data_IF_909037108247
#
_entry.id   IF_909037108247
#
_cell.length_a   1.000
_cell.length_b   1.000
_cell.length_c   1.000
_cell.angle_alpha   90.00
_cell.angle_beta   90.00
_cell.angle_gamma   90.00
#
_symmetry.space_group_name_H-M   'P 1'
#
loop_
_entity.id
_entity.type
_entity.pdbx_description
1 polymer ?
#
# COMPACT_ATOMS: atom_id res chain seq x y z
N UNK A 1 14.04 -10.17 6.88
CA UNK A 1 13.82 -9.59 7.70
C UNK A 1 13.84 -8.05 7.90
N UNK A 2 13.00 -7.92 8.41
CA UNK A 2 12.25 -6.50 8.71
C UNK A 2 12.75 -6.24 10.02
N UNK A 3 13.68 -4.55 9.95
CA UNK A 3 14.07 -4.09 10.84
C UNK A 3 16.33 -4.24 10.28
N UNK A 4 16.40 -5.66 9.09
CA UNK A 4 17.74 -5.57 9.26
C UNK A 4 18.09 -6.62 10.33
N UNK A 5 19.83 -5.97 10.29
CA UNK A 5 20.75 -6.95 10.96
C UNK A 5 21.21 -5.64 11.95
N UNK A 6 20.95 -4.04 11.50
CA UNK A 6 21.45 -3.36 12.35
C UNK A 6 20.92 -2.63 13.79
N UNK A 7 20.78 -2.19 14.50
CA UNK A 7 20.61 -1.74 15.32
C UNK A 7 19.82 -0.12 15.49
N UNK A 8 18.38 -0.07 15.57
CA UNK A 8 17.84 0.76 15.10
C UNK A 8 17.41 1.66 16.10
N UNK A 9 17.54 3.15 16.13
CA UNK A 9 16.86 4.57 17.31
C UNK A 9 15.59 4.60 17.11
N UNK A 10 15.02 4.59 16.12
CA UNK A 10 13.94 4.66 15.33
C UNK A 10 13.14 3.11 14.59
N UNK A 11 12.45 2.89 15.55
CA UNK A 11 11.38 1.77 14.43
C UNK A 11 10.54 1.42 15.11
N UNK A 12 9.21 1.31 14.28
CA UNK A 12 8.38 0.79 14.68
C UNK A 12 8.12 -0.50 14.46
N UNK A 13 8.08 -1.10 15.33
CA UNK A 13 7.64 -2.50 15.79
C UNK A 13 5.97 -3.05 15.45
N UNK A 14 5.61 -4.35 15.02
CA UNK A 14 4.41 -4.70 15.06
C UNK A 14 4.59 -5.33 15.92
N UNK A 15 2.64 -5.36 16.20
CA UNK A 15 2.09 -5.63 17.43
C UNK A 15 2.68 -7.41 18.29
N UNK A 16 2.87 -8.19 17.23
CA UNK A 16 3.29 -9.34 17.24
C UNK A 16 4.36 -9.54 18.12
N UNK A 17 5.41 -8.80 17.60
CA UNK A 17 7.00 -8.57 18.15
C UNK A 17 6.79 -7.63 19.08
N UNK A 18 6.60 -7.16 19.99
CA UNK A 18 6.90 -5.61 20.37
C UNK A 18 7.21 -6.03 22.03
N UNK A 19 7.70 -5.77 22.77
CA UNK A 19 7.86 -5.93 24.19
C UNK A 19 8.04 -3.99 24.60
N UNK A 20 7.43 -3.96 25.70
CA UNK A 20 6.79 -2.34 26.18
C UNK A 20 6.82 -2.66 27.50
N UNK A 21 7.16 -1.58 28.24
CA UNK A 21 7.67 -1.75 29.49
C UNK A 21 6.28 -1.15 30.25
N UNK A 22 5.59 -1.69 31.34
CA UNK A 22 4.33 -1.65 31.38
C UNK A 22 3.92 -0.06 32.41
N UNK A 23 5.04 0.37 32.94
CA UNK A 23 4.61 2.09 32.88
C UNK A 23 4.31 2.99 32.11
N UNK A 24 5.13 2.46 30.89
CA UNK A 24 5.02 3.35 29.67
C UNK A 24 3.84 3.35 28.81
N UNK A 25 3.37 1.90 28.83
CA UNK A 25 2.11 1.33 28.14
C UNK A 25 0.52 1.98 29.03
N UNK A 26 0.92 2.32 30.10
CA UNK A 26 0.15 2.78 31.18
C UNK A 26 0.25 4.30 31.37
N UNK A 27 1.21 5.10 31.11
CA UNK A 27 1.37 6.46 31.16
C UNK A 27 0.69 7.12 29.50
N UNK A 28 0.88 6.13 28.33
CA UNK A 28 0.56 6.38 26.87
C UNK A 28 -1.06 5.58 26.63
N UNK A 29 -1.67 5.22 27.97
CA UNK A 29 -3.25 5.07 27.68
C UNK A 29 -3.42 3.47 26.46
N UNK A 30 -2.35 2.36 26.53
CA UNK A 30 -2.26 1.50 25.55
C UNK A 30 -1.99 1.96 24.00
N UNK A 31 -2.97 0.98 23.59
CA UNK A 31 -3.20 1.11 21.87
C UNK A 31 -4.85 2.15 22.07
N UNK A 32 -4.02 2.23 20.69
CA UNK A 32 -5.61 3.55 20.55
C UNK A 32 -6.64 3.11 19.89
N UNK A 33 -7.91 2.83 19.88
CA UNK A 33 -9.00 1.94 18.94
C UNK A 33 -9.13 1.70 17.41
N UNK A 34 -8.14 2.49 17.11
CA UNK A 34 -8.27 2.11 15.38
C UNK A 34 -7.82 0.74 14.88
N UNK A 35 -8.70 0.74 13.96
CA UNK A 35 -8.98 -0.79 13.83
C UNK A 35 -7.58 -1.22 12.78
N UNK A 36 -7.12 -0.70 12.11
CA UNK A 36 -5.92 -0.66 11.71
C UNK A 36 -4.73 0.26 11.87
N UNK A 37 -3.70 -0.01 11.95
CA UNK A 37 -2.08 0.96 11.89
C UNK A 37 -1.47 1.70 13.92
N UNK A 38 -2.71 0.57 14.44
CA UNK A 38 -2.53 1.21 15.87
C UNK A 38 -1.31 0.51 16.47
N UNK A 39 -0.35 0.05 15.81
CA UNK A 39 0.80 -0.47 16.51
C UNK A 39 2.07 0.40 15.61
N UNK A 40 1.76 1.49 14.85
CA UNK A 40 2.37 2.73 14.34
C UNK A 40 2.15 3.75 15.36
N UNK A 41 0.45 3.57 15.51
CA UNK A 41 0.37 4.91 16.06
C UNK A 41 0.67 4.98 17.43
N UNK A 42 0.75 3.76 18.61
CA UNK A 42 1.53 3.40 19.56
C UNK A 42 2.74 3.93 19.50
N UNK A 43 3.60 3.28 18.23
CA UNK A 43 4.91 3.80 18.19
C UNK A 43 5.14 5.18 17.91
N UNK A 44 4.74 6.07 17.08
CA UNK A 44 4.27 7.37 17.37
C UNK A 44 3.92 8.12 18.28
N UNK A 45 3.28 7.75 19.68
CA UNK A 45 3.43 8.28 20.61
C UNK A 45 4.42 7.98 21.81
N UNK A 46 5.20 6.73 21.55
CA UNK A 46 5.98 6.41 22.39
C UNK A 46 6.99 7.13 22.09
N UNK A 47 7.74 7.87 20.90
CA UNK A 47 8.61 8.57 20.40
C UNK A 47 8.22 10.31 20.34
N UNK A 48 6.69 10.84 20.14
CA UNK A 48 6.60 11.67 20.97
C UNK A 48 6.68 12.17 22.49
N UNK A 49 6.55 11.02 23.48
CA UNK A 49 7.08 10.72 24.75
C UNK A 49 8.44 11.01 24.96
N UNK A 50 9.39 11.68 24.45
CA UNK A 50 10.40 11.02 24.40
C UNK A 50 11.59 9.81 24.90
N UNK A 51 10.51 9.02 24.70
CA UNK A 51 11.31 7.59 24.98
C UNK A 51 11.83 6.91 24.21
N UNK A 52 12.95 5.86 24.87
CA UNK A 52 14.05 4.94 23.63
C UNK A 52 13.11 3.64 22.90
N UNK A 53 13.29 3.86 21.83
CA UNK A 53 12.77 2.23 20.69
C UNK A 53 13.94 1.74 20.50
N UNK A 54 14.19 0.38 20.64
CA UNK A 54 15.27 -0.47 20.51
C UNK A 54 15.33 -1.87 19.90
N UNK A 55 15.61 -2.43 18.47
CA UNK A 55 15.67 -3.40 17.74
C UNK A 55 17.04 -4.21 18.42
N UNK A 56 16.58 -5.17 18.88
CA UNK A 56 17.13 -6.39 19.32
C UNK A 56 16.76 -7.74 17.90
N UNK A 57 18.00 -7.47 17.41
CA UNK A 57 18.12 -8.44 16.27
C UNK A 57 17.91 -9.83 16.73
N UNK A 58 18.44 -10.22 17.84
CA UNK A 58 18.32 -11.47 18.82
C UNK A 58 16.97 -11.95 18.72
N UNK A 59 16.10 -11.09 19.08
CA UNK A 59 14.69 -11.18 19.63
C UNK A 59 13.42 -11.62 18.19
N UNK A 60 13.56 -13.04 17.37
CA UNK A 60 13.01 -12.84 16.56
C UNK A 60 12.07 -13.96 16.68
N UNK A 61 10.81 -13.58 15.72
CA UNK A 61 9.94 -14.51 15.99
C UNK A 61 9.09 -15.28 13.99
N UNK A 62 8.90 -16.45 14.57
CA UNK A 62 8.22 -17.23 13.21
C UNK A 62 6.85 -16.90 12.91
N UNK A 63 6.32 -16.03 11.74
CA UNK A 63 5.33 -15.44 11.75
C UNK A 63 5.30 -16.01 10.30
N UNK A 64 3.94 -16.63 10.26
CA UNK A 64 3.70 -17.22 9.23
C UNK A 64 2.68 -16.03 8.36
N UNK A 65 3.37 -15.83 7.02
CA UNK A 65 2.42 -14.66 6.05
C UNK A 65 1.31 -15.24 6.11
N UNK A 66 0.21 -14.42 4.91
CA UNK A 66 -0.77 -15.00 4.05
C UNK A 66 -0.23 -15.85 3.27
N UNK A 67 -1.03 -16.91 3.08
CA UNK A 67 -0.52 -17.15 1.58
C UNK A 67 -1.64 -17.90 0.48
N UNK A 68 -2.84 -16.86 1.04
CA UNK A 68 -4.34 -16.68 0.26
C UNK A 68 -4.02 -15.45 -0.63
N UNK A 69 -4.51 -15.36 -1.71
CA UNK A 69 -3.93 -14.14 -2.51
C UNK A 69 -5.28 -13.03 -2.17
N UNK A 70 -6.55 -13.49 -1.57
CA UNK A 70 -7.42 -12.84 -1.14
C UNK A 70 -7.74 -12.45 0.36
N UNK A 71 -7.00 -13.42 1.07
CA UNK A 71 -6.23 -12.79 2.17
C UNK A 71 -5.31 -11.44 2.07
N UNK A 72 -4.33 -11.58 1.36
CA UNK A 72 -3.56 -10.76 0.73
C UNK A 72 -3.53 -8.76 0.47
N UNK A 73 -4.57 -9.46 -0.53
CA UNK A 73 -5.17 -8.10 -0.73
C UNK A 73 -6.12 -7.57 0.45
N UNK A 74 -6.95 -7.82 0.96
CA UNK A 74 -7.04 -7.58 2.34
C UNK A 74 -6.41 -7.01 2.96
N UNK A 75 -5.11 -7.80 3.06
CA UNK A 75 -4.52 -7.04 4.31
C UNK A 75 -3.60 -5.70 3.80
N UNK A 76 -3.29 -5.42 2.90
CA UNK A 76 -2.24 -4.53 2.03
C UNK A 76 -3.52 -3.36 1.54
N UNK A 77 -4.90 -3.47 1.33
CA UNK A 77 -6.17 -2.78 1.58
C UNK A 77 -6.52 -2.19 2.48
N UNK A 78 -6.63 -2.54 3.90
CA UNK A 78 -6.43 -2.54 5.13
C UNK A 78 -5.08 -1.98 5.62
N UNK A 79 -4.07 -2.02 4.66
CA UNK A 79 -2.91 -1.12 5.10
C UNK A 79 -2.63 0.42 4.48
N UNK A 80 -3.26 0.40 3.01
CA UNK A 80 -3.74 1.52 2.39
C UNK A 80 -4.60 2.72 3.31
N UNK A 81 -5.59 2.04 3.84
CA UNK A 81 -7.18 2.48 5.05
C UNK A 81 -6.08 3.63 5.86
N UNK A 82 -5.16 2.45 6.36
CA UNK A 82 -4.48 2.80 7.67
C UNK A 82 -3.28 4.00 7.54
N UNK A 83 -3.13 4.65 6.38
CA UNK A 83 -2.27 5.26 5.66
C UNK A 83 -3.02 6.57 6.17
N UNK A 84 -3.96 6.54 5.86
CA UNK A 84 -4.81 7.83 5.41
C UNK A 84 -5.40 8.10 6.86
N UNK A 85 -6.11 7.36 7.91
CA UNK A 85 -5.92 7.19 9.05
C UNK A 85 -5.04 7.98 10.22
N UNK A 86 -3.28 7.31 10.05
CA UNK A 86 -2.00 8.14 10.59
C UNK A 86 -2.00 9.33 9.98
N UNK A 87 -2.16 9.17 8.56
CA UNK A 87 -2.11 10.91 8.30
C UNK A 87 -3.34 12.20 8.62
N UNK A 88 -4.69 11.31 8.99
CA UNK A 88 -5.52 12.24 9.88
C UNK A 88 -4.99 12.75 10.85
N UNK A 89 -4.21 11.75 11.89
CA UNK A 89 -3.94 11.72 13.18
C UNK A 89 -2.84 12.58 13.11
N UNK A 90 -1.65 12.43 12.26
CA UNK A 90 -0.19 12.78 12.34
C UNK A 90 -0.06 13.15 10.97
N UNK A 91 0.11 14.76 10.21
CA UNK A 91 0.27 14.30 8.50
C UNK A 91 1.65 14.48 8.41
N UNK A 92 2.81 14.76 9.14
CA UNK A 92 3.90 14.55 9.41
C UNK A 92 4.17 13.01 9.01
N UNK A 93 3.26 11.92 9.70
CA UNK A 93 3.53 10.53 9.43
C UNK A 93 3.77 10.47 7.78
N UNK A 94 2.80 10.76 6.59
CA UNK A 94 2.85 10.61 5.56
C UNK A 94 4.14 11.04 4.24
N UNK A 95 4.78 9.77 4.06
CA UNK A 95 6.16 9.79 2.87
C UNK A 95 5.59 10.06 1.72
N UNK A 96 6.37 10.63 0.60
CA UNK A 96 6.17 9.73 -0.71
C UNK A 96 6.33 9.07 -1.17
N UNK A 97 6.87 8.17 -0.81
CA UNK A 97 6.60 6.40 -0.42
C UNK A 97 5.35 5.94 -0.56
N UNK A 98 4.70 6.43 0.25
CA UNK A 98 3.63 5.92 0.62
C UNK A 98 2.43 5.81 -0.41
N UNK A 99 2.77 7.02 -1.35
CA UNK A 99 1.81 7.57 -2.79
C UNK A 99 2.28 6.64 -3.72
N UNK A 100 3.14 6.00 -4.35
CA UNK A 100 3.83 5.45 -4.84
C UNK A 100 2.20 4.06 -5.19
N UNK A 101 2.23 3.63 -4.57
CA UNK A 101 1.27 2.56 -4.54
C UNK A 101 -0.11 3.06 -4.97
N UNK A 102 -1.07 4.13 -4.73
CA UNK A 102 -1.55 4.98 -5.24
C UNK A 102 -1.77 5.40 -6.39
N UNK A 103 -0.18 6.04 -7.22
CA UNK A 103 0.10 6.49 -8.00
C UNK A 103 -0.01 5.81 -9.16
N UNK A 104 0.66 4.29 -8.80
CA UNK A 104 0.19 3.04 -9.50
C UNK A 104 -0.73 2.53 -10.07
N UNK A 105 -1.70 2.50 -9.34
CA UNK A 105 -3.38 2.45 -9.34
C UNK A 105 -3.75 3.03 -10.23
N UNK A 106 -4.16 4.54 -10.04
CA UNK A 106 -4.10 5.35 -11.01
C UNK A 106 -3.49 5.32 -12.39
N UNK A 107 -2.37 5.27 -12.51
CA UNK A 107 -1.42 4.80 -14.12
C UNK A 107 -1.81 3.52 -14.58
N UNK A 108 -2.23 2.84 -14.25
CA UNK A 108 -2.86 1.27 -14.32
C UNK A 108 -4.48 1.55 -14.92
N UNK A 109 -5.61 1.99 -14.12
CA UNK A 109 -6.97 2.02 -14.35
C UNK A 109 -6.71 3.14 -15.60
N UNK A 110 -6.07 4.33 -15.38
CA UNK A 110 -5.92 5.02 -16.60
C UNK A 110 -5.40 5.74 -17.50
N UNK A 111 -4.89 4.19 -17.77
CA UNK A 111 -3.86 3.63 -18.52
C UNK A 111 -5.11 2.61 -19.62
N UNK A 112 -6.13 1.81 -18.88
CA UNK A 112 -6.83 0.92 -19.52
C UNK A 112 -8.38 1.96 -19.79
N UNK A 113 -8.34 3.22 -19.20
CA UNK A 113 -9.37 3.92 -19.58
C UNK A 113 -9.09 4.72 -20.77
N UNK A 114 -7.72 5.47 -21.00
CA UNK A 114 -7.43 6.07 -22.14
C UNK A 114 -7.32 5.00 -23.04
N UNK A 115 -7.14 3.61 -23.43
CA UNK A 115 -6.90 2.77 -24.46
C UNK A 115 -8.48 2.29 -24.61
N UNK A 116 -9.39 1.85 -23.96
CA UNK A 116 -10.88 2.08 -23.92
C UNK A 116 -11.29 2.91 -24.65
N UNK A 117 -11.27 4.32 -24.33
CA UNK A 117 -11.71 5.43 -25.00
C UNK A 117 -11.32 6.07 -26.48
N UNK A 118 -9.86 5.84 -26.50
CA UNK A 118 -8.79 6.03 -27.60
C UNK A 118 -9.09 5.50 -28.78
N UNK A 119 -9.88 3.49 -28.81
CA UNK A 119 -9.95 2.74 -29.15
C UNK A 119 -11.44 2.41 -29.59
N UNK A 120 -12.50 3.15 -28.59
CA UNK A 120 -13.97 2.80 -29.01
C UNK A 120 -14.27 3.38 -30.07
N UNK A 121 -13.80 4.74 -30.43
CA UNK A 121 -14.55 5.28 -31.82
C UNK A 121 -14.03 4.71 -33.20
N UNK A 122 -13.39 3.72 -33.29
CA UNK A 122 -12.51 3.10 -34.05
C UNK A 122 -13.47 1.73 -33.99
N UNK A 123 -13.92 0.99 -33.22
CA UNK A 123 -14.80 0.13 -32.85
C UNK A 123 -16.29 0.65 -33.22
N UNK A 124 -16.49 1.83 -33.14
CA UNK A 124 -18.01 2.62 -33.43
C UNK A 124 -17.94 2.35 -34.63
N UNK A 125 -16.78 3.26 -35.73
CA UNK A 125 -16.91 3.68 -36.75
C UNK A 125 -17.35 4.96 -36.70
N UNK A 126 -16.51 5.35 -35.73
CA UNK A 126 -17.44 6.82 -35.27
C UNK A 126 -15.46 7.84 -35.17
N UNK A 127 -14.61 7.60 -35.52
CA UNK A 127 -13.18 7.82 -35.40
C UNK A 127 -13.32 9.15 -36.20
N UNK A 128 -14.13 9.61 -37.00
CA UNK A 128 -14.21 10.72 -37.88
C UNK A 128 -14.77 12.32 -36.84
N UNK A 129 -15.37 11.77 -36.09
CA UNK A 129 -15.84 12.68 -35.03
C UNK A 129 -14.91 13.63 -34.26
N UNK A 130 -13.96 12.79 -33.67
CA UNK A 130 -12.51 13.40 -32.89
C UNK A 130 -11.70 12.87 -32.90
N UNK A 131 -11.15 12.61 -34.17
CA UNK A 131 -9.94 11.76 -33.87
C UNK A 131 -9.00 12.09 -33.73
N UNK A 132 -8.66 13.71 -33.41
CA UNK A 132 -7.20 13.90 -32.77
C UNK A 132 -7.52 13.82 -30.95
N UNK A 133 -8.43 13.80 -30.60
CA UNK A 133 -8.96 13.10 -29.10
C UNK A 133 -8.91 11.96 -29.13
N UNK A 134 -9.55 11.08 -30.06
CA UNK A 134 -9.30 9.31 -29.74
C UNK A 134 -7.67 9.05 -30.15
N UNK A 135 -6.92 9.30 -30.62
CA UNK A 135 -5.81 8.94 -31.52
C UNK A 135 -4.76 9.23 -30.49
N UNK A 136 -4.58 10.57 -29.46
CA UNK A 136 -4.27 11.05 -28.55
C UNK A 136 -4.36 10.48 -27.41
N UNK A 137 -5.31 10.15 -27.01
CA UNK A 137 -6.10 9.07 -25.90
C UNK A 137 -5.47 7.41 -26.57
N UNK A 138 -5.39 6.86 -27.38
CA UNK A 138 -4.72 5.62 -27.74
C UNK A 138 -3.63 5.74 -27.59
N UNK A 139 -2.69 6.99 -28.47
CA UNK A 139 -1.28 7.19 -28.16
C UNK A 139 -1.12 7.06 -27.01
N UNK A 140 -1.36 7.98 -26.31
CA UNK A 140 -1.10 7.90 -24.00
C UNK A 140 -1.50 6.58 -23.66
N UNK A 141 -2.28 6.22 -23.92
CA UNK A 141 -3.13 4.32 -23.59
C UNK A 141 -1.59 3.56 -23.57
N UNK A 142 -0.56 3.69 -25.40
CA UNK A 142 -0.37 2.37 -25.14
C UNK A 142 1.07 2.76 -24.39
N UNK A 143 1.23 4.02 -24.55
CA UNK A 143 2.33 4.53 -24.18
C UNK A 143 2.41 4.08 -22.40
N UNK A 144 1.49 4.01 -21.87
CA UNK A 144 0.92 3.24 -20.45
C UNK A 144 1.21 2.35 -20.29
N UNK A 145 0.87 1.63 -21.45
CA UNK A 145 0.36 -0.10 -21.67
C UNK A 145 2.03 -1.04 -21.87
N UNK A 146 3.16 -0.23 -22.36
CA UNK A 146 4.08 -0.51 -22.78
C UNK A 146 5.50 -0.26 -21.39
N UNK A 147 4.66 1.09 -20.73
CA UNK A 147 5.89 1.34 -19.41
C UNK A 147 5.37 0.30 -18.80
N UNK A 148 4.03 -0.63 -18.19
CA UNK A 148 3.47 -1.61 -17.42
C UNK A 148 3.83 -2.62 -17.66
N UNK A 149 4.45 -3.36 -19.46
CA UNK A 149 4.92 -4.02 -19.67
C UNK A 149 6.43 -4.19 -19.03
N UNK A 150 6.91 -3.22 -19.74
CA UNK A 150 8.21 -2.90 -19.38
C UNK A 150 8.57 -3.24 -17.74
N UNK A 151 7.31 -2.75 -17.00
CA UNK A 151 8.13 -2.95 -15.64
C UNK A 151 7.27 -4.27 -15.19
N UNK A 152 6.43 -5.48 -15.78
CA UNK A 152 6.54 -6.62 -15.77
C UNK A 152 7.89 -7.37 -15.99
N UNK A 153 8.00 -7.45 -17.20
CA UNK A 153 9.33 -7.71 -17.38
C UNK A 153 10.75 -7.61 -16.70
N UNK A 154 10.68 -6.60 -16.27
CA UNK A 154 11.61 -6.18 -15.11
C UNK A 154 11.51 -6.89 -13.81
N UNK A 155 10.18 -6.88 -13.58
CA UNK A 155 10.07 -7.50 -12.00
C UNK A 155 9.88 -9.43 -12.30
N UNK A 156 9.41 -9.98 -13.28
CA UNK A 156 9.83 -11.44 -13.73
C UNK A 156 11.47 -11.77 -14.13
N UNK A 157 12.10 -11.61 -14.22
CA UNK A 157 13.61 -11.40 -14.63
C UNK A 157 14.42 -10.96 -13.34
N UNK A 158 13.87 -10.11 -12.06
CA UNK A 158 14.68 -9.74 -11.15
C UNK A 158 13.72 -11.24 -10.07
N UNK A 159 12.85 -11.14 -9.92
CA UNK A 159 12.29 -12.48 -9.00
C UNK A 159 12.98 -13.85 -9.97
N UNK A 160 13.04 -14.30 -10.76
CA UNK A 160 13.55 -15.12 -11.46
C UNK A 160 14.70 -15.50 -11.08
N UNK A 161 15.74 -14.46 -11.03
CA UNK A 161 17.38 -14.22 -10.87
C UNK A 161 17.00 -14.60 -8.96
N UNK A 162 16.39 -13.87 -8.28
CA UNK A 162 16.76 -13.69 -7.09
C UNK A 162 16.77 -15.00 -6.40
N UNK A 163 15.40 -15.92 -7.10
CA UNK A 163 14.58 -16.86 -6.62
C UNK A 163 14.90 -18.56 -7.42
N UNK A 164 15.79 -18.08 -8.28
CA UNK A 164 16.46 -19.28 -9.31
C UNK A 164 15.03 -20.08 -9.91
N UNK A 165 13.85 -19.68 -9.94
CA UNK A 165 12.91 -19.96 -10.49
C UNK A 165 12.25 -19.17 -11.55
N UNK A 166 11.83 -19.99 -12.98
CA UNK A 166 11.28 -18.60 -13.30
C UNK A 166 9.00 -18.93 -13.16
N UNK A 167 8.51 -19.83 -12.43
CA UNK A 167 7.42 -19.98 -11.40
C UNK A 167 7.36 -19.05 -10.74
N UNK A 168 8.60 -18.79 -9.90
CA UNK A 168 8.23 -17.83 -8.79
C UNK A 168 8.12 -16.36 -9.01
N UNK A 169 8.87 -16.22 -10.46
CA UNK A 169 9.26 -14.94 -11.80
C UNK A 169 7.50 -14.44 -12.37
N UNK A 170 7.02 -15.79 -12.59
CA UNK A 170 6.05 -15.44 -13.41
C UNK A 170 4.53 -14.88 -12.05
N UNK A 171 4.76 -16.15 -10.50
CA UNK A 171 3.96 -15.89 -9.72
C UNK A 171 3.97 -13.91 -8.96
N UNK A 172 5.14 -13.74 -9.20
CA UNK A 172 5.91 -12.19 -8.51
C UNK A 172 4.85 -11.09 -9.39
N UNK A 173 4.27 -11.54 -10.46
CA UNK A 173 3.60 -10.86 -11.00
C UNK A 173 2.19 -10.53 -10.56
N UNK A 174 1.14 -11.22 -9.81
CA UNK A 174 0.07 -11.33 -9.27
C UNK A 174 0.23 -11.12 -7.77
N UNK A 175 2.05 -11.14 -7.03
CA UNK A 175 2.48 -10.85 -5.64
C UNK A 175 1.90 -8.93 -5.99
N UNK A 176 2.73 -8.42 -6.68
CA UNK A 176 3.06 -7.52 -6.73
C UNK A 176 2.07 -6.57 -7.42
N UNK A 177 1.21 -6.61 -8.14
CA UNK A 177 -0.03 -5.96 -8.82
C UNK A 177 -1.34 -6.62 -7.61
N UNK A 178 -1.42 -7.58 -6.93
CA UNK A 178 -1.70 -7.13 -5.38
C UNK A 178 -1.64 -6.38 -4.29
N UNK A 179 -0.07 -6.37 -4.50
CA UNK A 179 0.01 -5.64 -2.97
C UNK A 179 -0.11 -4.19 -3.60
N UNK A 180 0.31 -3.90 -4.70
CA UNK A 180 0.23 -1.62 -5.49
C UNK A 180 -1.35 -1.84 -5.56
N UNK A 181 -2.17 -2.59 -6.21
CA UNK A 181 -3.35 -2.20 -6.48
C UNK A 181 -4.10 -2.23 -5.57
N UNK A 182 -3.91 -3.35 -4.51
CA UNK A 182 -5.09 -3.23 -3.31
C UNK A 182 -4.60 -2.52 -2.23
N UNK A 183 -3.21 -2.15 -1.99
CA UNK A 183 -3.04 -0.55 -1.29
C UNK A 183 -3.70 0.22 -1.73
N UNK A 184 -3.20 0.65 -2.94
CA UNK A 184 -3.51 2.17 -3.34
C UNK A 184 -5.68 1.92 -3.54
N UNK A 185 -5.69 1.54 -3.93
CA UNK A 185 -7.32 0.73 -3.99
C UNK A 185 -7.85 1.40 -2.34
N UNK A 186 -7.20 0.78 -1.60
CA UNK A 186 -7.60 1.05 0.16
C UNK A 186 -7.01 2.55 0.85
N UNK A 187 -6.10 2.85 -0.23
CA UNK A 187 -5.54 4.46 0.31
C UNK A 187 -6.41 5.87 -0.54
N UNK A 188 -7.09 5.36 -1.57
CA UNK A 188 -8.26 6.07 -2.50
C UNK A 188 -9.29 6.29 -1.81
N UNK A 189 -9.98 4.82 -1.76
CA UNK A 189 -11.26 4.83 -0.55
C UNK A 189 -11.13 5.14 0.80
N UNK A 190 -10.39 5.20 1.32
CA UNK A 190 -10.01 6.19 2.90
C UNK A 190 -9.61 7.43 2.53
N UNK A 191 -9.30 7.87 1.44
CA UNK A 191 -8.81 9.28 1.23
C UNK A 191 -10.54 10.08 0.94
N UNK A 192 -10.85 9.06 0.02
CA UNK A 192 -12.26 9.73 -0.15
C UNK A 192 -13.07 10.34 0.73
N UNK A 193 -13.62 8.92 1.27
CA UNK A 193 -14.34 9.20 2.76
C UNK A 193 -13.80 9.64 3.49
N UNK A 194 -12.66 9.80 3.90
CA UNK A 194 -12.43 10.46 5.33
C UNK A 194 -12.09 12.00 5.12
N UNK A 195 -11.38 12.72 3.96
CA UNK A 195 -10.82 13.68 3.20
C UNK A 195 -11.44 14.59 2.73
N UNK A 196 -12.46 13.65 1.38
CA UNK A 196 -13.55 14.43 0.85
C UNK A 196 -15.20 14.71 1.48
N UNK A 197 -15.59 13.54 1.52
CA UNK A 197 -16.57 13.12 2.63
C UNK A 197 -16.71 13.26 3.80
N UNK A 198 -15.80 13.62 4.96
CA UNK A 198 -15.94 13.95 6.06
C UNK A 198 -16.31 12.62 6.83
N UNK A 199 -16.11 11.48 6.81
CA UNK A 199 -16.68 10.35 7.66
C UNK A 199 -15.89 10.09 8.65
N UNK A 200 -16.51 9.66 9.82
CA UNK A 200 -15.20 9.05 10.70
C UNK A 200 -14.46 8.12 10.66
N UNK A 201 -13.67 7.70 11.51
CA UNK A 201 -12.39 6.34 11.10
C UNK A 201 -13.95 5.30 11.85
N UNK A 202 -13.71 3.97 11.11
CA UNK A 202 -14.34 2.77 11.47
C UNK A 202 -13.34 2.57 12.58
N UNK A 203 -13.74 2.82 14.06
CA UNK A 203 -13.56 1.79 15.38
C UNK A 203 -13.81 0.19 15.16
N UNK A 204 -12.42 -0.32 15.80
CA UNK A 204 -12.74 -1.38 15.67
C UNK A 204 -13.67 -2.43 16.69
N UNK A 205 -14.29 -1.04 17.65
CA UNK A 205 -14.76 -1.76 19.02
C UNK A 205 -16.34 -1.41 18.91
N UNK A 206 -16.40 -0.51 18.55
CA UNK A 206 -18.00 -0.24 17.82
C UNK A 206 -18.56 -0.94 17.03
N UNK A 207 -18.83 -2.68 17.75
CA UNK A 207 -19.80 -3.32 17.47
C UNK A 207 -20.33 -3.24 18.90
N UNK A 208 -21.67 -2.75 18.93
CA UNK A 208 -22.89 -3.00 19.84
C UNK A 208 -23.53 -3.93 19.01
#
# INVERSE_FOLDING_TARGET
IRGGKKKMDKFYPRSFNMGIRKDVYLRLNGFSAMRFGEDIDFSIRIFKAGCRCRLFPEAWVWHKRRTDFRKFWRQVYNSGIARINLYKKYPESLKLVHLLPMVFTVGVIGTLLLLFFGFLPYLLGTEHIFPVLGNAMAALGCIGLFLILLYIVALVIDSTKQNQSLKIGILSIRAAFTQLMGYGCGFLSAWWKRCILGKSEFSAYNKT
#
